data_IF_130439042189
#
_entry.id   IF_130439042189
#
_cell.length_a   1.000
_cell.length_b   1.000
_cell.length_c   1.000
_cell.angle_alpha   90.00
_cell.angle_beta   90.00
_cell.angle_gamma   90.00
#
_symmetry.space_group_name_H-M   'P 1'
#
loop_
_entity.id
_entity.type
_entity.pdbx_description
1 polymer ?
#
# COMPACT_ATOMS: atom_id res chain seq x y z
N UNK A 1 -81.17 -36.29 -16.48
CA UNK A 1 -80.38 -37.37 -16.12
C UNK A 1 -80.51 -36.55 -14.30
N UNK A 2 -81.18 -37.23 -13.33
CA UNK A 2 -81.18 -37.34 -11.68
C UNK A 2 -79.79 -37.75 -11.35
N UNK A 3 -78.85 -36.20 -10.95
CA UNK A 3 -77.93 -37.34 -10.18
C UNK A 3 -78.42 -37.49 -8.72
N UNK A 4 -78.07 -39.06 -8.43
CA UNK A 4 -78.50 -39.39 -6.90
C UNK A 4 -77.77 -38.47 -5.62
N UNK A 5 -78.61 -38.46 -4.80
CA UNK A 5 -78.15 -37.80 -3.50
C UNK A 5 -76.66 -38.41 -3.25
N UNK A 6 -76.52 -39.45 -3.21
CA UNK A 6 -75.02 -39.79 -3.19
C UNK A 6 -73.68 -38.96 -3.96
N UNK A 7 -73.75 -38.56 -5.02
CA UNK A 7 -72.91 -38.07 -5.91
C UNK A 7 -72.92 -36.25 -5.52
N UNK A 8 -73.84 -35.88 -5.11
CA UNK A 8 -74.09 -34.83 -4.39
C UNK A 8 -72.86 -34.50 -2.66
N UNK A 9 -73.01 -35.10 -2.58
CA UNK A 9 -72.49 -35.68 -0.76
C UNK A 9 -70.96 -35.91 -1.40
N UNK A 10 -70.35 -36.76 -2.04
CA UNK A 10 -68.84 -37.07 -2.26
C UNK A 10 -68.43 -35.73 -3.10
N UNK A 11 -68.84 -35.20 -3.59
CA UNK A 11 -68.13 -33.89 -4.27
C UNK A 11 -68.15 -32.81 -3.47
N UNK A 12 -69.13 -31.95 -2.02
CA UNK A 12 -69.07 -31.60 -0.90
C UNK A 12 -67.61 -31.72 0.13
N UNK A 13 -67.83 -33.26 0.58
CA UNK A 13 -66.21 -33.82 0.98
C UNK A 13 -65.04 -33.46 0.49
N UNK A 14 -64.98 -33.50 -0.59
CA UNK A 14 -63.57 -33.70 -1.96
C UNK A 14 -63.73 -32.13 -1.90
N UNK A 15 -64.21 -30.99 -1.99
CA UNK A 15 -64.38 -29.73 -2.18
C UNK A 15 -63.74 -29.14 -0.63
N UNK A 16 -64.18 -29.66 0.35
CA UNK A 16 -64.02 -29.34 1.66
C UNK A 16 -62.64 -29.50 1.82
N UNK A 17 -61.60 -30.96 1.65
CA UNK A 17 -60.70 -31.96 2.10
C UNK A 17 -60.03 -30.83 1.12
N UNK A 18 -60.28 -30.67 -0.32
CA UNK A 18 -59.11 -29.53 -1.17
C UNK A 18 -58.85 -28.32 -0.55
N UNK A 19 -60.16 -27.61 0.02
CA UNK A 19 -60.11 -26.31 0.86
C UNK A 19 -58.82 -26.69 2.34
N UNK A 20 -59.01 -27.73 2.85
CA UNK A 20 -58.23 -27.62 4.08
C UNK A 20 -56.98 -28.15 4.01
N UNK A 21 -56.54 -29.08 2.37
CA UNK A 21 -55.61 -28.81 2.06
C UNK A 21 -54.48 -28.07 1.70
N UNK A 22 -55.31 -27.11 1.21
CA UNK A 22 -54.88 -25.85 0.60
C UNK A 22 -54.66 -24.87 1.48
N UNK A 23 -55.17 -24.98 2.59
CA UNK A 23 -54.72 -24.11 3.87
C UNK A 23 -54.30 -24.55 4.63
N UNK A 24 -53.45 -25.77 5.25
CA UNK A 24 -52.21 -26.45 5.70
C UNK A 24 -51.05 -26.32 5.15
N UNK A 25 -51.10 -26.29 3.04
CA UNK A 25 -50.18 -26.49 2.40
C UNK A 25 -49.86 -24.80 2.72
N UNK A 26 -50.44 -23.40 2.31
CA UNK A 26 -50.09 -22.15 2.20
C UNK A 26 -49.30 -21.98 4.05
N UNK A 27 -49.99 -22.77 5.17
CA UNK A 27 -49.60 -22.47 6.24
C UNK A 27 -48.33 -23.30 6.25
N UNK A 28 -47.88 -24.26 5.95
CA UNK A 28 -46.93 -25.15 5.99
C UNK A 28 -45.56 -24.62 4.83
N UNK A 29 -45.82 -24.43 3.64
CA UNK A 29 -45.03 -22.91 2.46
C UNK A 29 -44.49 -22.02 3.23
N UNK A 30 -45.32 -21.04 4.21
CA UNK A 30 -45.08 -20.00 5.20
C UNK A 30 -44.01 -19.95 5.80
N UNK A 31 -44.07 -21.57 6.60
CA UNK A 31 -42.81 -22.19 8.10
C UNK A 31 -41.81 -22.18 7.58
N UNK A 32 -42.01 -23.00 5.34
CA UNK A 32 -40.41 -23.45 4.69
C UNK A 32 -39.92 -21.92 4.58
N UNK A 33 -40.41 -21.24 4.44
CA UNK A 33 -39.99 -19.84 3.68
C UNK A 33 -39.47 -18.85 5.11
N UNK A 34 -40.04 -18.88 5.96
CA UNK A 34 -39.46 -18.56 7.56
C UNK A 34 -38.71 -18.93 8.44
N UNK A 35 -38.00 -20.36 7.81
CA UNK A 35 -36.86 -21.47 8.49
C UNK A 35 -35.80 -20.70 7.48
N UNK A 36 -36.03 -20.45 6.10
CA UNK A 36 -34.61 -20.43 5.32
C UNK A 36 -34.33 -18.47 5.43
N UNK A 37 -35.06 -17.73 5.72
CA UNK A 37 -35.38 -16.16 6.42
C UNK A 37 -34.51 -16.17 7.81
N UNK A 38 -35.00 -16.79 8.45
CA UNK A 38 -34.40 -17.04 9.59
C UNK A 38 -32.64 -17.35 9.60
N UNK A 39 -32.41 -18.68 8.95
CA UNK A 39 -31.01 -19.20 8.47
C UNK A 39 -30.35 -17.58 7.65
N UNK A 40 -30.60 -16.88 6.74
CA UNK A 40 -30.55 -15.37 6.04
C UNK A 40 -29.90 -14.69 7.04
N UNK A 41 -31.03 -14.21 7.97
CA UNK A 41 -31.05 -13.10 9.23
C UNK A 41 -29.36 -13.62 10.12
N UNK A 42 -29.68 -14.87 10.39
CA UNK A 42 -28.27 -15.26 11.47
C UNK A 42 -26.70 -15.05 10.94
N UNK A 43 -27.01 -15.74 9.32
CA UNK A 43 -26.07 -15.29 8.59
C UNK A 43 -25.35 -13.54 8.79
N UNK A 44 -26.31 -12.67 8.36
CA UNK A 44 -26.17 -11.62 8.24
C UNK A 44 -25.72 -11.02 9.44
N UNK A 45 -26.50 -11.41 11.14
CA UNK A 45 -25.50 -10.92 12.17
C UNK A 45 -24.34 -11.38 12.29
N UNK A 46 -23.88 -12.40 12.14
CA UNK A 46 -22.85 -13.20 12.32
C UNK A 46 -21.53 -12.14 11.46
N UNK A 47 -21.90 -11.91 10.10
CA UNK A 47 -21.07 -11.00 9.34
C UNK A 47 -21.48 -9.46 9.96
N UNK A 48 -21.67 -9.29 10.77
CA UNK A 48 -21.61 -8.30 11.56
C UNK A 48 -22.37 -6.82 10.51
N UNK A 49 -23.34 -6.65 10.07
CA UNK A 49 -23.67 -5.90 8.93
C UNK A 49 -25.26 -5.79 9.09
N UNK A 50 -25.76 -4.55 8.84
CA UNK A 50 -27.21 -3.92 9.09
C UNK A 50 -27.36 -3.48 10.65
N UNK A 51 -28.55 -3.18 10.94
CA UNK A 51 -29.04 -2.73 12.22
C UNK A 51 -29.49 -3.98 12.95
N UNK A 52 -28.10 -4.25 14.31
CA UNK A 52 -28.31 -5.34 15.20
C UNK A 52 -29.48 -5.23 15.63
N UNK A 53 -30.30 -4.60 16.91
CA UNK A 53 -31.35 -4.25 17.38
C UNK A 53 -32.41 -4.36 16.78
N UNK A 54 -32.51 -3.80 15.47
CA UNK A 54 -33.50 -4.31 14.36
C UNK A 54 -33.21 -5.89 13.84
N UNK A 55 -32.58 -6.51 13.24
CA UNK A 55 -32.19 -7.85 13.20
C UNK A 55 -32.44 -8.79 14.15
N UNK A 56 -32.00 -8.29 15.41
CA UNK A 56 -32.44 -9.46 16.57
C UNK A 56 -34.20 -9.36 16.97
N UNK A 57 -34.75 -8.02 16.79
CA UNK A 57 -36.01 -7.90 17.03
C UNK A 57 -37.01 -8.67 15.77
N UNK A 58 -36.31 -8.87 14.32
CA UNK A 58 -37.08 -9.66 13.56
C UNK A 58 -36.73 -11.19 13.70
N UNK A 59 -34.96 -11.42 13.95
CA UNK A 59 -35.66 -13.21 14.13
C UNK A 59 -36.52 -13.48 15.96
N UNK A 60 -36.41 -12.80 16.09
CA UNK A 60 -37.42 -13.04 17.49
C UNK A 60 -38.80 -13.21 16.76
N UNK A 61 -39.36 -12.11 16.38
CA UNK A 61 -40.27 -11.98 15.98
C UNK A 61 -40.94 -13.00 14.75
N UNK A 62 -40.08 -13.84 14.08
CA UNK A 62 -39.94 -15.41 13.25
C UNK A 62 -40.00 -15.82 14.10
N UNK A 63 -38.84 -16.39 15.05
CA UNK A 63 -39.05 -17.61 16.24
C UNK A 63 -40.36 -17.69 17.18
N UNK A 64 -41.06 -16.79 16.85
CA UNK A 64 -42.33 -16.84 17.68
C UNK A 64 -43.38 -17.00 16.90
N UNK A 65 -43.29 -17.49 15.22
CA UNK A 65 -44.16 -17.60 14.11
C UNK A 65 -45.07 -16.03 13.79
N UNK A 66 -44.64 -14.96 14.64
CA UNK A 66 -45.58 -13.92 13.57
C UNK A 66 -45.22 -13.50 12.27
N UNK A 67 -46.16 -13.07 11.24
CA UNK A 67 -45.78 -12.52 10.12
C UNK A 67 -45.25 -11.35 10.58
N UNK A 68 -44.31 -11.20 9.76
CA UNK A 68 -43.29 -9.74 9.23
C UNK A 68 -44.12 -8.78 8.80
N UNK A 69 -44.16 -7.29 9.06
CA UNK A 69 -44.76 -6.15 8.53
C UNK A 69 -44.23 -6.22 7.27
N UNK A 70 -44.88 -5.11 6.39
CA UNK A 70 -44.58 -5.25 5.57
C UNK A 70 -43.14 -4.19 4.70
N UNK A 71 -43.44 -3.62 5.66
CA UNK A 71 -42.03 -2.86 5.80
C UNK A 71 -40.52 -3.83 6.31
N UNK A 72 -40.30 -4.54 6.89
CA UNK A 72 -39.89 -5.54 7.42
C UNK A 72 -39.36 -6.56 6.67
N UNK A 73 -40.78 -6.92 5.43
CA UNK A 73 -39.95 -7.52 4.69
C UNK A 73 -39.40 -7.23 3.42
N UNK A 74 -39.88 -5.92 3.19
CA UNK A 74 -39.05 -5.41 2.29
C UNK A 74 -37.36 -5.11 2.56
N UNK A 75 -37.55 -4.54 3.78
CA UNK A 75 -36.33 -4.61 4.22
C UNK A 75 -35.30 -5.79 4.22
N UNK A 76 -35.86 -6.65 4.57
CA UNK A 76 -34.65 -8.28 4.36
C UNK A 76 -34.77 -8.97 2.74
N UNK A 77 -35.81 -8.18 2.15
CA UNK A 77 -35.63 -8.60 0.86
C UNK A 77 -34.61 -7.77 0.11
N UNK A 78 -34.19 -6.34 0.71
CA UNK A 78 -33.26 -5.76 -0.01
C UNK A 78 -32.08 -6.15 0.72
N UNK A 79 -31.58 -6.46 1.96
CA UNK A 79 -30.54 -7.30 2.61
C UNK A 79 -30.14 -8.37 2.48
N UNK A 80 -30.93 -9.37 2.28
CA UNK A 80 -30.40 -10.75 2.15
C UNK A 80 -29.85 -11.02 0.57
N UNK A 81 -30.28 -10.42 -0.65
CA UNK A 81 -29.10 -10.21 -2.01
C UNK A 81 -27.88 -9.57 -1.53
N UNK A 82 -28.53 -8.67 -0.96
CA UNK A 82 -27.15 -7.49 -0.59
C UNK A 82 -26.02 -8.30 -0.07
N UNK A 83 -25.83 -9.09 0.84
CA UNK A 83 -25.21 -9.90 1.57
C UNK A 83 -24.79 -11.56 1.38
N UNK A 84 -25.89 -12.11 0.65
CA UNK A 84 -25.98 -13.09 -0.02
C UNK A 84 -26.29 -14.01 -1.06
N UNK A 85 -26.08 -13.09 -2.17
CA UNK A 85 -26.16 -13.05 -3.58
C UNK A 85 -24.74 -13.31 -3.76
N UNK A 86 -24.11 -14.28 -4.67
CA UNK A 86 -22.76 -14.79 -5.25
C UNK A 86 -22.49 -13.18 -5.76
N UNK A 87 -21.15 -13.13 -4.97
CA UNK A 87 -20.13 -11.86 -5.13
C UNK A 87 -19.56 -11.57 -6.40
N UNK A 88 -20.13 -12.51 -7.30
CA UNK A 88 -19.68 -12.67 -8.74
C UNK A 88 -19.24 -11.41 -9.71
N UNK A 89 -20.34 -10.26 -9.50
CA UNK A 89 -19.88 -8.73 -10.03
C UNK A 89 -19.26 -7.90 -9.50
N UNK A 90 -19.63 -8.00 -8.46
CA UNK A 90 -18.93 -6.96 -7.41
C UNK A 90 -17.54 -7.54 -6.94
N UNK A 91 -17.19 -8.64 -6.75
CA UNK A 91 -15.43 -8.81 -6.32
C UNK A 91 -15.04 -8.68 -7.86
N UNK A 92 -15.69 -9.09 -9.35
CA UNK A 92 -14.44 -9.28 -10.03
C UNK A 92 -14.48 -7.51 -10.95
N UNK A 93 -15.66 -6.65 -10.65
CA UNK A 93 -15.32 -4.98 -10.74
C UNK A 93 -14.28 -4.72 -9.22
N UNK A 94 -14.20 -5.34 -7.89
CA UNK A 94 -13.15 -4.82 -6.96
C UNK A 94 -11.81 -5.30 -7.75
N UNK A 95 -11.52 -6.39 -7.86
CA UNK A 95 -10.46 -7.20 -8.25
C UNK A 95 -9.90 -6.23 -9.69
N UNK A 96 -10.55 -6.11 -10.67
CA UNK A 96 -9.83 -5.40 -11.67
C UNK A 96 -9.71 -4.07 -11.09
N UNK A 97 -10.32 -3.50 -10.51
CA UNK A 97 -9.79 -1.92 -9.70
C UNK A 97 -8.21 -1.94 -8.82
N UNK A 98 -8.47 -3.37 -8.12
CA UNK A 98 -7.40 -3.49 -7.75
C UNK A 98 -5.94 -3.59 -8.40
N UNK A 99 -6.38 -4.66 -9.10
CA UNK A 99 -5.40 -5.00 -10.57
C UNK A 99 -4.49 -3.12 -10.96
N UNK A 100 -5.91 -2.44 -11.28
CA UNK A 100 -5.33 -0.97 -11.92
C UNK A 100 -4.41 -0.74 -11.31
N UNK A 101 -5.32 -0.31 -10.06
CA UNK A 101 -4.25 0.60 -8.70
C UNK A 101 -2.79 -0.24 -8.36
N UNK A 102 -2.59 -1.66 -8.34
CA UNK A 102 -1.26 -1.90 -7.60
C UNK A 102 -0.67 -1.84 -9.18
N UNK A 103 -0.97 -1.91 -10.44
CA UNK A 103 -0.41 -1.15 -11.81
C UNK A 103 0.45 -0.22 -11.32
N UNK A 104 -0.56 1.00 -11.24
CA UNK A 104 0.07 2.71 -11.14
C UNK A 104 0.54 2.28 -10.24
N UNK A 105 0.87 1.88 -9.01
CA UNK A 105 1.73 2.06 -7.81
C UNK A 105 2.95 1.73 -8.05
N UNK A 106 2.84 0.41 -8.88
CA UNK A 106 4.28 -0.12 -9.31
C UNK A 106 4.56 0.59 -10.88
N UNK A 107 3.74 1.61 -11.22
CA UNK A 107 4.29 2.18 -12.54
C UNK A 107 5.19 3.98 -11.80
N UNK A 108 4.73 4.32 -10.82
CA UNK A 108 4.97 5.37 -9.81
C UNK A 108 6.05 5.03 -9.11
N UNK A 109 6.36 3.44 -8.25
CA UNK A 109 8.29 3.28 -8.10
C UNK A 109 8.72 3.40 -9.12
N UNK A 110 8.19 2.98 -10.24
CA UNK A 110 9.64 2.44 -11.49
C UNK A 110 9.59 4.16 -11.52
N UNK A 111 9.15 5.21 -11.69
CA UNK A 111 9.18 6.34 -11.98
C UNK A 111 10.23 6.88 -10.78
N UNK A 112 9.83 7.01 -9.56
CA UNK A 112 10.93 7.34 -8.33
C UNK A 112 11.84 6.77 -8.73
N UNK A 113 12.49 5.83 -9.23
CA UNK A 113 13.50 4.81 -8.67
C UNK A 113 14.66 5.13 -9.93
N UNK A 114 13.71 5.56 -10.76
CA UNK A 114 14.44 5.99 -12.45
C UNK A 114 14.98 7.74 -11.62
N UNK A 115 13.83 8.48 -11.26
CA UNK A 115 14.53 9.72 -10.55
C UNK A 115 15.35 9.77 -9.87
N UNK A 116 15.48 8.75 -8.81
CA UNK A 116 16.79 8.69 -7.91
C UNK A 116 17.90 8.50 -8.67
N UNK A 117 17.84 7.47 -9.54
CA UNK A 117 19.15 6.60 -10.07
C UNK A 117 19.78 7.98 -11.05
N UNK A 118 18.76 8.59 -11.73
CA UNK A 118 19.14 9.96 -13.06
C UNK A 118 19.68 11.58 -11.66
N UNK A 119 18.98 11.69 -10.57
CA UNK A 119 19.53 12.42 -9.93
C UNK A 119 20.76 12.13 -8.60
N UNK A 120 20.94 10.93 -8.65
CA UNK A 120 22.16 10.40 -8.21
C UNK A 120 23.71 10.35 -9.02
N UNK A 121 23.61 10.41 -10.08
CA UNK A 121 24.42 9.76 -11.22
C UNK A 121 24.83 11.35 -11.77
N UNK A 122 23.82 11.94 -11.82
CA UNK A 122 24.59 13.73 -12.06
C UNK A 122 25.16 14.37 -10.90
N UNK A 123 24.34 14.10 -9.99
CA UNK A 123 24.93 14.71 -8.14
C UNK A 123 26.08 14.30 -7.93
N UNK A 124 26.52 12.97 -8.15
CA UNK A 124 27.32 12.31 -7.24
C UNK A 124 28.99 12.22 -8.04
N UNK A 125 28.71 12.26 -9.47
CA UNK A 125 29.83 12.34 -10.69
C UNK A 125 30.50 13.29 -10.34
N UNK A 126 29.81 14.87 -10.78
CA UNK A 126 30.45 15.69 -10.58
C UNK A 126 31.12 16.00 -9.18
N UNK A 127 30.89 15.62 -8.38
CA UNK A 127 30.92 16.00 -6.84
C UNK A 127 32.45 14.68 -6.26
N UNK A 128 32.16 13.86 -6.94
CA UNK A 128 33.31 12.90 -6.88
C UNK A 128 34.34 13.21 -7.27
N UNK A 129 34.58 13.53 -8.79
CA UNK A 129 35.69 14.66 -9.25
C UNK A 129 36.57 15.51 -8.60
N UNK A 130 35.52 16.39 -8.00
CA UNK A 130 36.30 17.28 -7.05
C UNK A 130 36.91 16.93 -5.94
N UNK A 131 36.29 15.94 -5.64
CA UNK A 131 36.69 14.87 -4.12
C UNK A 131 37.92 14.47 -4.60
N UNK A 132 38.29 13.55 -5.23
CA UNK A 132 39.23 12.98 -6.10
C UNK A 132 40.44 14.00 -5.90
N UNK A 133 39.87 15.08 -6.76
CA UNK A 133 40.81 16.06 -7.19
C UNK A 133 41.87 16.83 -5.64
N UNK A 134 40.91 17.18 -5.03
CA UNK A 134 41.02 17.99 -3.67
C UNK A 134 41.70 16.63 -2.42
N UNK A 135 41.51 15.28 -2.77
CA UNK A 135 42.25 14.41 -1.99
C UNK A 135 43.44 14.33 -2.51
N UNK A 136 43.61 14.73 -4.00
CA UNK A 136 45.12 13.93 -4.40
C UNK A 136 45.97 14.79 -4.79
N UNK A 137 45.74 16.31 -4.22
CA UNK A 137 46.36 17.32 -4.29
C UNK A 137 46.32 18.13 -3.25
N UNK A 138 45.95 17.30 -2.34
CA UNK A 138 45.76 17.37 -0.72
C UNK A 138 46.89 15.92 -0.25
N UNK A 139 47.01 15.00 -0.64
CA UNK A 139 47.61 13.90 -0.73
C UNK A 139 49.20 14.50 -1.30
N UNK A 140 49.23 15.20 -1.93
CA UNK A 140 50.65 15.70 -2.56
C UNK A 140 51.68 16.49 -1.53
N UNK A 141 50.62 17.22 -1.03
CA UNK A 141 51.12 18.97 -0.01
C UNK A 141 51.31 17.75 1.26
N UNK A 142 50.66 16.74 1.87
CA UNK A 142 51.04 16.41 2.89
C UNK A 142 51.91 15.31 2.98
N UNK A 143 52.23 14.97 1.85
CA UNK A 143 54.01 14.62 1.59
C UNK A 143 55.12 15.33 2.35
N UNK A 144 54.68 16.45 1.66
CA UNK A 144 56.06 17.27 2.24
C UNK A 144 56.00 17.59 3.54
N UNK A 145 54.94 17.22 4.12
CA UNK A 145 55.04 16.86 5.73
C UNK A 145 55.29 15.70 6.15
N UNK A 146 54.84 14.59 5.57
CA UNK A 146 55.32 13.58 6.31
C UNK A 146 56.35 13.20 5.89
N UNK A 147 57.28 13.86 4.59
CA UNK A 147 58.48 13.05 4.40
C UNK A 147 59.72 13.32 5.69
N UNK A 148 60.06 14.76 6.27
CA UNK A 148 60.70 14.40 7.59
C UNK A 148 60.31 14.19 8.72
N UNK A 149 59.38 13.59 8.79
CA UNK A 149 58.99 12.79 9.90
C UNK A 149 59.34 11.41 9.62
N UNK A 150 58.81 10.89 8.35
CA UNK A 150 59.25 9.85 7.86
C UNK A 150 60.80 9.44 7.45
N UNK A 151 62.08 9.85 7.23
CA UNK A 151 62.84 10.25 7.21
C UNK A 151 63.63 9.73 8.51
N UNK A 152 63.44 9.77 9.63
CA UNK A 152 63.63 9.30 10.31
C UNK A 152 63.65 7.61 11.02
N UNK A 153 62.87 7.15 10.18
CA UNK A 153 62.38 6.19 10.33
C UNK A 153 62.60 4.96 9.20
N UNK A 154 62.80 5.77 7.84
CA UNK A 154 63.12 4.94 6.47
C UNK A 154 64.06 5.71 5.61
N UNK A 155 64.99 4.67 4.63
CA UNK A 155 65.81 5.27 4.58
C UNK A 155 65.76 6.23 3.12
N UNK A 156 66.32 7.42 2.55
CA UNK A 156 66.18 7.83 1.84
C UNK A 156 65.30 7.44 0.43
N UNK A 157 66.18 6.51 0.05
CA UNK A 157 66.26 5.46 -0.90
C UNK A 157 65.00 4.83 -1.50
N UNK A 158 64.24 4.12 0.05
CA UNK A 158 62.77 4.08 -0.09
C UNK A 158 61.95 4.58 -0.24
N UNK A 159 62.33 5.93 0.39
CA UNK A 159 61.17 7.50 0.59
C UNK A 159 60.53 7.63 -0.88
N UNK A 160 61.76 7.56 -1.72
CA UNK A 160 61.78 8.08 -3.37
C UNK A 160 61.18 6.67 -4.34
N UNK A 161 60.93 5.43 -3.67
CA UNK A 161 60.05 4.91 -4.33
C UNK A 161 58.73 5.17 -3.71
N UNK A 162 58.52 5.07 -2.26
CA UNK A 162 57.10 5.52 -1.92
C UNK A 162 56.32 6.47 -2.67
N UNK A 163 57.20 7.82 -2.56
CA UNK A 163 56.66 9.18 -3.25
C UNK A 163 57.11 9.43 -4.51
N UNK A 164 57.01 8.79 -5.69
CA UNK A 164 57.76 8.90 -6.57
C UNK A 164 57.09 10.56 -7.30
N UNK A 165 55.95 10.78 -7.19
CA UNK A 165 55.01 12.28 -7.04
C UNK A 165 56.25 13.29 -7.02
N UNK A 166 57.05 13.21 -5.41
CA UNK A 166 57.45 14.09 -5.42
C UNK A 166 58.75 14.28 -6.21
N UNK A 167 59.43 13.45 -6.71
CA UNK A 167 60.50 13.63 -7.83
C UNK A 167 60.14 14.53 -8.69
N UNK A 168 58.63 14.62 -9.35
CA UNK A 168 57.98 15.18 -10.42
C UNK A 168 57.57 16.89 -9.68
N UNK A 169 57.21 17.12 -8.57
CA UNK A 169 57.15 18.15 -7.81
C UNK A 169 58.21 19.03 -7.61
N UNK A 170 59.64 18.24 -7.66
CA UNK A 170 60.96 18.75 -7.28
C UNK A 170 61.20 19.30 -8.74
N UNK A 171 61.24 18.72 -9.76
CA UNK A 171 61.23 19.12 -11.52
C UNK A 171 60.72 20.26 -11.17
N UNK A 172 59.85 20.67 -11.03
CA UNK A 172 58.81 21.64 -11.29
C UNK A 172 59.13 23.03 -10.66
N UNK A 173 59.48 22.89 -9.57
CA UNK A 173 60.08 23.94 -8.35
C UNK A 173 58.53 24.27 -8.20
N UNK A 174 57.44 23.86 -7.95
CA UNK A 174 56.08 24.58 -7.45
C UNK A 174 55.50 24.39 -6.28
N UNK A 175 56.80 24.05 -5.79
CA UNK A 175 56.05 23.84 -4.16
C UNK A 175 55.09 25.05 -3.50
N UNK A 176 55.49 26.51 -3.90
CA UNK A 176 54.14 27.42 -3.33
C UNK A 176 53.13 27.47 -4.10
N UNK A 177 52.86 27.35 -5.08
CA UNK A 177 52.06 27.11 -5.92
C UNK A 177 51.14 25.73 -5.80
N UNK A 178 51.81 24.69 -5.48
CA UNK A 178 50.65 23.80 -5.62
C UNK A 178 50.50 23.83 -3.71
N UNK A 179 51.34 24.54 -3.11
CA UNK A 179 50.21 25.07 -1.30
C UNK A 179 49.36 25.70 -1.47
N UNK A 180 49.19 27.03 -2.32
CA UNK A 180 48.34 27.64 -2.54
C UNK A 180 47.05 27.47 -3.35
N UNK A 181 47.23 26.28 -4.31
CA UNK A 181 46.26 25.62 -4.73
C UNK A 181 45.26 24.81 -3.91
N UNK A 182 46.58 24.16 -2.89
CA UNK A 182 45.59 23.39 -2.01
C UNK A 182 45.02 24.15 -0.96
N UNK A 183 45.44 25.27 -0.61
CA UNK A 183 45.18 26.37 0.71
C UNK A 183 43.62 26.75 -0.04
N UNK A 184 43.14 27.10 -1.69
CA UNK A 184 42.02 27.22 -2.12
C UNK A 184 41.10 26.27 -2.13
N UNK A 185 41.38 25.20 -2.51
CA UNK A 185 40.77 24.31 -2.21
C UNK A 185 40.24 23.85 -1.32
N UNK A 186 40.93 23.98 -0.50
CA UNK A 186 40.64 23.67 0.99
C UNK A 186 39.71 24.80 1.50
N UNK A 187 39.80 26.06 1.51
CA UNK A 187 39.06 27.23 1.95
C UNK A 187 37.36 26.96 0.98
N UNK A 188 37.18 26.50 -0.10
CA UNK A 188 36.44 26.27 -1.01
C UNK A 188 35.52 25.19 -0.50
N UNK A 189 35.59 24.29 0.13
CA UNK A 189 34.50 22.99 0.96
C UNK A 189 33.78 23.64 2.15
N UNK A 190 34.12 24.64 2.91
CA UNK A 190 33.17 25.28 3.72
C UNK A 190 32.16 26.02 3.02
N UNK A 191 32.10 26.70 2.31
CA UNK A 191 31.27 27.27 1.31
C UNK A 191 30.70 26.76 0.97
N UNK A 192 31.14 25.33 -0.52
CA UNK A 192 29.92 24.10 -1.01
C UNK A 192 29.33 23.68 0.36
N UNK A 193 29.71 23.41 2.03
CA UNK A 193 29.41 23.04 2.90
C UNK A 193 27.94 24.15 3.02
N UNK A 194 28.07 24.97 3.04
CA UNK A 194 27.15 26.14 3.31
C UNK A 194 26.20 26.32 2.54
N UNK A 195 26.23 26.03 1.63
CA UNK A 195 25.63 26.16 0.39
C UNK A 195 24.33 25.04 0.54
N UNK A 196 25.13 24.15 0.89
CA UNK A 196 24.23 22.88 0.77
C UNK A 196 23.27 22.41 1.98
N UNK A 197 23.82 22.98 3.45
CA UNK A 197 23.06 23.28 4.50
C UNK A 197 22.25 24.33 4.31
N UNK A 198 22.32 25.50 3.74
CA UNK A 198 21.09 26.38 3.81
C UNK A 198 19.95 26.25 2.72
N UNK A 199 20.59 24.98 1.54
CA UNK A 199 19.53 24.37 0.68
C UNK A 199 18.72 23.51 1.31
N UNK A 200 19.40 23.08 2.41
CA UNK A 200 18.81 21.77 2.96
C UNK A 200 17.26 22.60 4.16
N UNK A 201 18.12 23.41 4.62
CA UNK A 201 17.06 24.07 5.88
C UNK A 201 15.94 24.57 4.97
N UNK A 202 16.08 25.68 3.84
CA UNK A 202 15.13 25.95 3.14
C UNK A 202 13.89 25.31 2.72
N UNK A 203 14.62 23.81 2.35
CA UNK A 203 13.74 23.22 1.91
C UNK A 203 12.51 22.20 2.53
N UNK A 204 12.89 22.64 4.21
CA UNK A 204 12.17 22.05 5.10
C UNK A 204 11.20 22.84 5.21
N UNK A 205 11.32 24.46 5.13
CA UNK A 205 10.30 25.25 5.27
C UNK A 205 8.89 25.24 4.31
N UNK A 206 8.93 25.09 3.25
CA UNK A 206 8.04 24.54 2.41
C UNK A 206 6.73 23.76 2.55
N UNK A 207 7.33 22.95 3.42
CA UNK A 207 6.14 21.68 3.92
C UNK A 207 5.12 21.79 4.76
N UNK A 208 4.66 23.00 5.05
CA UNK A 208 3.95 23.57 6.28
C UNK A 208 2.56 24.18 5.33
#
# INVERSE_FOLDING_TARGET
MNKTPFELAGMATIQIFLKCYRFYLGKLLSKLLSDDLIGAIQQILLLGKGDRGRLEYLLDLLQKGRPLTDSDQNYLQMMVPLYLSPKDSYQQNTELVIGRLSDEIKELHQKIQQMQRKGFEKYVGRKAVLFFFTVFVGWNACQTYLQPMLSGFVSDSLISYVFPLNLVANYFNYGMVVWLGFLVLLSSWPFIGSIHLAKFIMSRKISK
#
